data_IF_959882488109
#
_entry.id   IF_959882488109
#
_cell.length_a   1.000
_cell.length_b   1.000
_cell.length_c   1.000
_cell.angle_alpha   90.00
_cell.angle_beta   90.00
_cell.angle_gamma   90.00
#
_symmetry.space_group_name_H-M   'P 1'
#
loop_
_entity.id
_entity.type
_entity.pdbx_description
1 polymer ?
#
# COMPACT_ATOMS: atom_id res chain seq x y z
N UNK A 1 12.02 -3.85 5.79
CA UNK A 1 12.92 -4.79 6.75
C UNK A 1 12.46 -6.52 6.89
N UNK A 2 11.10 -6.48 7.09
CA UNK A 2 10.56 -7.87 7.05
C UNK A 2 11.02 -8.77 5.95
N UNK A 3 10.75 -7.99 4.37
CA UNK A 3 11.76 -8.59 3.45
C UNK A 3 12.94 -9.02 3.28
N UNK A 4 13.97 -8.23 3.60
CA UNK A 4 15.18 -8.65 3.75
C UNK A 4 15.03 -9.53 5.35
N UNK A 5 15.01 -9.72 6.25
CA UNK A 5 15.17 -10.77 7.38
C UNK A 5 14.31 -11.79 6.35
N UNK A 6 13.35 -12.14 6.16
CA UNK A 6 13.16 -13.35 5.74
C UNK A 6 13.67 -13.80 4.58
N UNK A 7 14.47 -13.44 3.29
CA UNK A 7 15.26 -14.00 2.58
C UNK A 7 16.31 -13.96 2.87
N UNK A 8 16.98 -13.51 4.03
CA UNK A 8 18.38 -13.67 5.34
C UNK A 8 18.02 -15.29 5.49
N UNK A 9 16.92 -15.46 6.30
CA UNK A 9 16.77 -16.35 7.36
C UNK A 9 16.43 -18.01 6.01
N UNK A 10 15.66 -17.68 5.22
CA UNK A 10 15.08 -18.60 4.29
C UNK A 10 15.68 -18.52 2.66
N UNK A 11 16.91 -17.91 2.65
CA UNK A 11 17.26 -17.48 1.08
C UNK A 11 16.44 -17.05 -0.01
N UNK A 12 16.93 -17.41 -1.49
CA UNK A 12 15.79 -17.02 -2.22
C UNK A 12 14.90 -17.82 -2.63
N UNK A 13 14.19 -18.70 -1.76
CA UNK A 13 12.94 -19.09 -2.62
C UNK A 13 12.02 -18.67 -1.33
N UNK A 14 12.53 -17.50 -0.57
CA UNK A 14 11.10 -16.43 0.43
C UNK A 14 10.65 -15.70 -0.68
N UNK A 15 11.72 -15.12 -1.72
CA UNK A 15 11.13 -14.09 -2.82
C UNK A 15 11.16 -14.66 -4.33
N UNK A 16 10.82 -16.16 -4.38
CA UNK A 16 10.66 -16.67 -5.67
C UNK A 16 9.28 -17.54 -5.77
N UNK A 17 8.35 -17.38 -6.11
CA UNK A 17 7.10 -17.99 -6.85
C UNK A 17 6.51 -17.69 -7.77
N UNK A 18 5.51 -18.86 -7.91
CA UNK A 18 4.38 -18.51 -9.24
C UNK A 18 3.03 -17.44 -8.41
N UNK A 19 3.20 -16.91 -7.42
CA UNK A 19 2.31 -15.99 -7.01
C UNK A 19 2.66 -14.97 -7.31
N UNK A 20 4.46 -15.03 -7.23
CA UNK A 20 4.91 -13.22 -7.23
C UNK A 20 4.10 -12.52 -8.38
N UNK A 21 4.57 -10.90 -8.79
CA UNK A 21 4.33 -10.56 -9.84
C UNK A 21 5.77 -9.74 -10.39
N UNK A 22 6.48 -10.16 -9.70
CA UNK A 22 8.14 -10.03 -9.87
C UNK A 22 9.04 -11.11 -8.80
N UNK A 23 9.84 -12.07 -9.72
CA UNK A 23 10.58 -12.75 -8.47
C UNK A 23 11.79 -11.96 -8.73
N UNK A 24 12.40 -12.34 -7.17
CA UNK A 24 13.65 -11.67 -6.92
C UNK A 24 14.76 -12.36 -7.67
N UNK A 25 16.12 -11.44 -7.94
CA UNK A 25 17.08 -12.46 -8.40
C UNK A 25 18.32 -13.09 -7.82
N UNK A 26 19.09 -13.78 -8.07
CA UNK A 26 20.40 -14.44 -7.01
C UNK A 26 21.11 -13.12 -6.69
N UNK A 27 20.60 -12.10 -6.74
CA UNK A 27 21.18 -10.78 -6.18
C UNK A 27 21.46 -10.52 -4.69
N UNK A 28 20.10 -11.24 -4.49
CA UNK A 28 19.63 -11.04 -2.87
C UNK A 28 20.33 -12.56 -2.12
N UNK A 29 21.21 -13.24 -2.80
CA UNK A 29 21.72 -14.62 -2.41
C UNK A 29 22.62 -14.19 -0.91
N UNK A 30 22.75 -15.30 -0.44
CA UNK A 30 23.99 -15.04 1.13
C UNK A 30 23.65 -14.06 1.63
N UNK A 31 22.18 -13.43 2.42
CA UNK A 31 21.88 -12.20 3.13
C UNK A 31 22.38 -12.53 4.66
N UNK A 32 23.17 -12.28 5.14
CA UNK A 32 22.90 -12.61 6.41
C UNK A 32 22.13 -12.36 7.30
N UNK A 33 21.13 -13.10 7.91
CA UNK A 33 19.64 -12.81 8.92
C UNK A 33 20.77 -12.07 9.97
N UNK A 34 19.61 -11.09 10.87
CA UNK A 34 19.56 -10.31 11.91
C UNK A 34 19.64 -11.38 13.10
N UNK A 35 20.01 -11.03 14.68
CA UNK A 35 20.07 -11.93 15.61
C UNK A 35 18.27 -11.58 15.93
N UNK A 36 17.70 -10.35 15.69
CA UNK A 36 16.63 -9.62 16.00
C UNK A 36 15.70 -8.86 15.24
N UNK A 37 14.46 -8.78 14.93
CA UNK A 37 13.54 -7.66 14.40
C UNK A 37 12.99 -6.65 15.23
N UNK A 38 12.92 -5.43 14.73
CA UNK A 38 12.09 -4.53 15.61
C UNK A 38 11.57 -3.54 14.12
N UNK A 39 9.74 -4.25 14.07
CA UNK A 39 8.88 -3.01 13.75
C UNK A 39 8.28 -2.50 14.48
N UNK A 40 8.94 -0.85 14.37
CA UNK A 40 8.62 0.00 15.07
C UNK A 40 7.57 1.09 14.12
N UNK A 41 6.56 0.97 14.33
CA UNK A 41 5.56 2.09 12.85
C UNK A 41 5.67 1.41 11.95
N UNK A 42 5.57 0.24 11.63
CA UNK A 42 5.26 -0.32 10.35
C UNK A 42 4.59 0.05 9.52
N UNK A 43 4.73 0.28 8.53
CA UNK A 43 3.74 0.96 7.51
C UNK A 43 3.21 -0.33 6.46
N UNK A 44 1.98 -0.18 6.08
CA UNK A 44 1.47 -1.58 4.97
C UNK A 44 2.50 -2.08 3.74
N UNK A 45 3.87 -1.40 3.43
CA UNK A 45 4.85 -2.24 2.84
C UNK A 45 4.40 -0.84 1.15
N UNK A 46 5.69 -0.87 0.70
CA UNK A 46 5.84 -0.54 -0.49
C UNK A 46 4.51 -0.89 -1.81
N UNK A 47 4.19 -2.51 -1.39
CA UNK A 47 3.40 -2.77 -2.50
C UNK A 47 1.42 -2.14 -2.05
N UNK A 48 1.58 -2.23 -1.02
CA UNK A 48 0.32 -1.46 -0.64
C UNK A 48 0.00 0.01 -0.76
N UNK A 49 1.00 0.98 -0.30
CA UNK A 49 1.01 2.20 -0.06
C UNK A 49 0.82 2.80 -1.58
N UNK A 50 1.04 2.80 -2.37
CA UNK A 50 0.92 3.11 -3.96
C UNK A 50 -0.47 2.75 -4.35
N UNK A 51 -0.70 1.85 -3.96
CA UNK A 51 -2.33 1.05 -4.17
C UNK A 51 -3.23 1.95 -3.37
N UNK A 52 -3.13 2.06 -1.53
CA UNK A 52 -3.92 3.08 -0.85
C UNK A 52 -4.11 4.40 -1.46
N UNK A 53 -2.55 4.76 -2.17
CA UNK A 53 -2.57 6.54 -3.27
C UNK A 53 -3.32 6.52 -4.24
N UNK A 54 -4.03 5.13 -4.73
CA UNK A 54 -4.32 5.42 -5.86
C UNK A 54 -5.82 5.70 -6.32
N UNK A 55 -5.59 7.10 -7.00
CA UNK A 55 -7.09 7.55 -7.29
C UNK A 55 -7.89 7.10 -8.35
N UNK A 56 -8.96 6.48 -8.03
CA UNK A 56 -9.78 5.38 -8.93
C UNK A 56 -10.62 6.81 -10.59
N UNK A 57 -10.76 7.77 -9.88
CA UNK A 57 -11.48 8.72 -10.56
C UNK A 57 -10.77 9.03 -12.05
N UNK A 58 -9.45 8.46 -12.38
CA UNK A 58 -8.53 8.78 -13.37
C UNK A 58 -8.84 7.49 -14.27
N UNK A 59 -8.71 7.87 -15.31
CA UNK A 59 -8.49 6.74 -16.25
C UNK A 59 -6.91 6.98 -17.08
N UNK A 60 -6.95 5.40 -16.91
CA UNK A 60 -5.07 4.85 -17.45
C UNK A 60 -4.21 5.35 -16.29
N UNK A 61 -2.83 5.58 -17.28
CA UNK A 61 -1.80 5.73 -16.29
C UNK A 61 -1.31 7.08 -16.03
N UNK A 62 -2.23 8.29 -17.46
CA UNK A 62 -2.00 9.34 -17.51
C UNK A 62 -3.28 10.11 -17.78
N UNK A 63 -3.92 10.86 -16.69
CA UNK A 63 -5.15 11.59 -16.69
C UNK A 63 -5.52 12.59 -15.97
N UNK A 64 -6.07 13.61 -16.65
CA UNK A 64 -6.51 14.78 -16.02
C UNK A 64 -8.47 14.96 -16.10
N UNK A 65 -8.65 13.67 -16.70
CA UNK A 65 -10.09 13.83 -16.84
C UNK A 65 -10.43 13.12 -15.68
N UNK A 66 -11.64 13.77 -15.05
CA UNK A 66 -11.74 13.46 -13.13
C UNK A 66 -13.41 12.53 -13.35
N UNK A 67 -13.56 11.47 -13.67
CA UNK A 67 -14.86 11.16 -13.12
C UNK A 67 -15.65 11.33 -11.82
N UNK A 68 -15.82 12.76 -11.76
CA UNK A 68 -16.76 12.99 -10.49
C UNK A 68 -17.38 12.06 -9.77
N UNK A 69 -18.04 10.66 -10.19
CA UNK A 69 -18.65 9.86 -8.93
C UNK A 69 -17.71 9.14 -8.30
N UNK A 70 -16.73 9.29 -8.71
CA UNK A 70 -15.12 8.53 -7.85
C UNK A 70 -14.22 9.55 -7.13
N UNK A 71 -15.22 10.71 -7.34
CA UNK A 71 -13.73 12.01 -6.72
C UNK A 71 -13.90 11.87 -5.58
N UNK A 72 -13.26 11.67 -5.02
CA UNK A 72 -12.86 11.76 -3.70
C UNK A 72 -12.71 13.34 -2.51
N UNK A 73 -13.16 13.81 -3.62
CA UNK A 73 -12.81 15.66 -2.87
C UNK A 73 -14.06 16.29 -2.99
N UNK A 74 -15.22 15.58 -4.24
CA UNK A 74 -16.34 16.51 -4.46
C UNK A 74 -17.28 16.40 -3.18
N UNK A 75 -17.88 17.29 -3.03
CA UNK A 75 -18.83 17.08 -1.40
C UNK A 75 -19.58 16.48 -1.88
N UNK A 76 -20.63 16.12 -3.17
CA UNK A 76 -21.82 15.16 -3.45
C UNK A 76 -21.47 13.94 -2.71
N UNK A 77 -20.25 13.23 -2.99
CA UNK A 77 -19.79 12.39 -2.36
C UNK A 77 -19.38 12.34 -0.85
N UNK A 78 -19.98 13.70 0.09
CA UNK A 78 -20.01 13.23 1.36
C UNK A 78 -18.34 13.78 1.94
N UNK A 79 -17.43 14.08 0.66
CA UNK A 79 -16.01 14.80 1.09
C UNK A 79 -16.42 16.16 2.01
N UNK A 80 -15.71 16.30 3.38
CA UNK A 80 -15.83 17.65 3.94
C UNK A 80 -14.40 18.24 4.37
N UNK A 81 -14.04 19.21 3.60
CA UNK A 81 -12.55 19.86 3.92
C UNK A 81 -12.50 20.29 5.28
N UNK A 82 -11.03 19.81 5.69
CA UNK A 82 -10.75 20.54 7.19
C UNK A 82 -11.62 19.87 8.38
N UNK A 83 -12.45 18.55 7.88
CA UNK A 83 -12.98 17.66 9.40
C UNK A 83 -13.29 16.52 8.64
N UNK A 84 -13.56 15.43 9.46
CA UNK A 84 -13.68 13.90 9.14
C UNK A 84 -14.83 13.94 7.76
N UNK A 85 -14.42 13.13 6.72
CA UNK A 85 -15.35 13.34 5.60
C UNK A 85 -16.09 11.88 6.16
N UNK A 86 -17.44 11.94 5.04
CA UNK A 86 -18.66 11.04 5.81
C UNK A 86 -19.16 9.90 4.65
N UNK A 87 -18.43 9.35 3.94
CA UNK A 87 -18.99 8.77 3.01
C UNK A 87 -19.68 7.46 3.07
N UNK A 88 -20.48 7.36 2.18
CA UNK A 88 -21.70 6.61 1.97
C UNK A 88 -20.96 5.27 1.93
N UNK A 89 -22.11 3.78 2.42
CA UNK A 89 -21.69 2.84 1.82
C UNK A 89 -21.40 2.27 0.62
N UNK A 90 -21.91 2.96 -0.57
CA UNK A 90 -22.29 3.28 -1.78
C UNK A 90 -20.69 3.05 -2.31
N UNK A 91 -20.85 4.66 -2.26
CA UNK A 91 -19.70 5.47 -2.49
C UNK A 91 -18.50 4.81 -2.26
N UNK A 92 -18.26 4.02 -1.25
CA UNK A 92 -16.99 3.20 -0.62
C UNK A 92 -17.22 2.37 -1.37
N UNK A 93 -18.30 1.19 -1.91
CA UNK A 93 -17.90 0.00 -2.60
C UNK A 93 -17.56 0.38 -3.97
N UNK A 94 -18.04 1.88 -4.43
CA UNK A 94 -17.79 2.27 -6.06
C UNK A 94 -16.45 2.69 -6.45
N UNK A 95 -15.99 3.47 -5.23
CA UNK A 95 -14.74 3.78 -4.95
C UNK A 95 -13.37 2.71 -5.29
N UNK A 96 -13.81 1.63 -3.84
CA UNK A 96 -12.90 0.52 -4.29
C UNK A 96 -12.82 -0.93 -4.97
N UNK A 97 -13.80 -0.55 -5.89
CA UNK A 97 -14.27 -1.24 -7.34
C UNK A 97 -13.32 -0.57 -8.31
N UNK A 98 -13.15 0.86 -8.16
CA UNK A 98 -12.77 1.62 -9.13
C UNK A 98 -11.18 1.50 -8.69
N UNK A 99 -10.39 1.62 -7.80
CA UNK A 99 -8.90 1.33 -7.23
C UNK A 99 -8.28 0.32 -7.87
N UNK A 100 -9.13 -1.07 -7.48
CA UNK A 100 -8.83 -2.45 -7.47
C UNK A 100 -8.94 -2.34 -9.28
N UNK A 101 -10.01 -2.17 -9.83
CA UNK A 101 -9.95 -2.14 -11.43
C UNK A 101 -8.51 -1.18 -12.24
N UNK A 102 -8.27 -0.07 -11.21
CA UNK A 102 -7.48 0.79 -11.97
C UNK A 102 -5.76 0.09 -11.41
N UNK A 103 -6.17 -0.66 -10.37
CA UNK A 103 -4.68 -1.07 -9.96
C UNK A 103 -4.72 -2.32 -11.15
N UNK A 104 -5.42 -3.64 -11.29
CA UNK A 104 -5.35 -3.87 -12.45
C UNK A 104 -4.96 -4.01 -13.59
N UNK A 105 -4.81 -2.59 -14.28
CA UNK A 105 -4.90 -2.01 -15.20
C UNK A 105 -3.70 -2.05 -15.35
N UNK A 106 -3.07 -0.97 -14.70
CA UNK A 106 -1.56 -0.41 -14.29
C UNK A 106 -0.68 -1.77 -14.27
N UNK A 107 -1.03 -2.74 -13.90
CA UNK A 107 -0.22 -4.09 -13.44
C UNK A 107 -0.03 -4.57 -14.48
N UNK A 108 -1.54 -4.91 -15.82
CA UNK A 108 -1.23 -5.68 -16.80
C UNK A 108 -0.46 -4.59 -17.53
N UNK A 109 -0.56 -3.17 -17.65
CA UNK A 109 -0.03 -2.33 -18.75
C UNK A 109 1.74 -3.05 -18.27
N UNK A 110 2.14 -2.87 -16.97
CA UNK A 110 3.58 -3.38 -16.98
C UNK A 110 4.16 -4.01 -17.00
N UNK A 111 3.23 -5.64 -16.89
CA UNK A 111 3.59 -7.11 -17.35
C UNK A 111 3.65 -6.87 -19.20
N UNK A 112 3.07 -6.14 -19.77
CA UNK A 112 2.89 -6.28 -20.96
C UNK A 112 4.39 -5.48 -21.36
N UNK A 113 4.92 -4.58 -20.50
CA UNK A 113 5.94 -3.45 -21.41
C UNK A 113 7.30 -4.45 -20.50
N UNK A 114 7.11 -4.89 -19.75
CA UNK A 114 8.44 -5.68 -18.86
C UNK A 114 8.51 -6.73 -20.57
N UNK A 115 7.28 -7.71 -20.85
CA UNK A 115 7.44 -8.62 -22.10
C UNK A 115 8.20 -8.18 -23.33
N UNK A 116 7.51 -7.19 -23.33
CA UNK A 116 8.64 -6.32 -24.71
C UNK A 116 9.81 -6.09 -24.25
N UNK A 117 10.31 -5.27 -22.54
CA UNK A 117 11.70 -5.16 -22.76
C UNK A 117 12.23 -6.59 -23.09
N UNK A 118 12.24 -7.58 -22.76
CA UNK A 118 12.66 -8.91 -22.19
C UNK A 118 12.72 -9.60 -23.82
N UNK A 119 11.85 -9.25 -24.60
CA UNK A 119 12.20 -9.30 -25.55
C UNK A 119 13.09 -8.80 -26.86
N UNK A 120 13.77 -7.76 -26.50
CA UNK A 120 14.34 -6.35 -26.69
C UNK A 120 13.48 -5.40 -27.95
N UNK A 121 12.17 -5.47 -27.75
CA UNK A 121 11.56 -4.77 -28.59
C UNK A 121 11.43 -3.24 -28.31
N UNK A 122 11.80 -3.17 -27.39
CA UNK A 122 11.80 -1.62 -26.45
C UNK A 122 13.49 -0.83 -27.07
N UNK A 123 13.55 0.19 -27.36
CA UNK A 123 14.73 0.91 -27.32
C UNK A 123 15.35 0.89 -26.44
N UNK A 124 15.27 0.38 -25.38
CA UNK A 124 16.13 -0.05 -23.91
C UNK A 124 16.67 -0.93 -23.41
N UNK A 125 17.76 -1.09 -22.93
CA UNK A 125 18.15 -2.43 -22.64
C UNK A 125 18.50 -2.93 -20.91
N UNK A 126 17.75 -1.55 -20.00
CA UNK A 126 17.74 -1.66 -18.79
C UNK A 126 16.46 -2.11 -18.42
N UNK A 127 15.49 -0.71 -18.26
CA UNK A 127 14.56 -0.69 -17.82
C UNK A 127 13.43 0.56 -19.37
N UNK A 128 12.27 0.86 -18.44
CA UNK A 128 11.32 1.57 -19.21
C UNK A 128 10.95 2.40 -18.03
N UNK A 129 10.58 3.99 -18.50
CA UNK A 129 10.49 4.82 -17.55
C UNK A 129 8.67 4.45 -17.52
N UNK A 130 8.28 4.75 -15.89
CA UNK A 130 6.91 4.71 -16.36
C UNK A 130 6.58 5.43 -15.06
N UNK A 131 5.36 6.02 -15.09
CA UNK A 131 4.83 7.02 -14.24
C UNK A 131 3.00 6.75 -14.06
N UNK A 132 2.87 6.77 -13.13
CA UNK A 132 1.31 6.84 -12.74
C UNK A 132 0.76 8.22 -11.75
N UNK A 133 -0.12 8.93 -12.58
CA UNK A 133 -0.75 10.03 -11.87
C UNK A 133 -1.88 9.65 -10.63
N UNK A 134 -1.92 10.21 -9.86
CA UNK A 134 -1.74 9.97 -8.54
C UNK A 134 -2.31 8.99 -7.74
N UNK A 135 -0.79 8.37 -7.85
CA UNK A 135 -0.21 7.09 -7.25
C UNK A 135 1.13 7.14 -5.98
N UNK A 136 1.58 8.33 -5.85
CA UNK A 136 2.99 8.36 -5.33
C UNK A 136 1.98 7.83 -3.69
N UNK A 137 3.49 7.37 -3.14
CA UNK A 137 2.75 6.86 -2.09
C UNK A 137 3.06 7.66 -0.32
N UNK A 138 3.36 8.56 -1.30
CA UNK A 138 3.80 9.03 0.07
C UNK A 138 2.48 9.93 1.60
N UNK A 139 2.39 10.13 2.48
CA UNK A 139 1.30 10.11 3.46
C UNK A 139 0.62 11.11 2.73
N UNK A 140 0.73 12.45 2.18
CA UNK A 140 0.21 13.50 1.61
C UNK A 140 -1.16 12.99 0.53
N UNK A 141 -0.68 11.45 -0.08
CA UNK A 141 -1.54 10.92 -1.18
C UNK A 141 -2.11 9.83 -0.40
N UNK A 142 -2.15 9.13 0.49
CA UNK A 142 -3.14 8.21 0.80
C UNK A 142 -5.04 8.71 0.82
N UNK A 143 -5.41 7.68 0.38
CA UNK A 143 -7.13 8.00 -0.17
C UNK A 143 -7.75 7.66 0.58
N UNK A 144 -8.97 7.96 0.91
CA UNK A 144 -10.23 7.45 1.60
C UNK A 144 -10.09 7.28 2.92
N UNK A 145 -9.31 6.66 3.84
CA UNK A 145 -9.03 6.50 4.96
C UNK A 145 -8.53 7.83 5.81
N UNK A 146 -7.60 8.33 5.24
CA UNK A 146 -6.92 9.96 5.51
C UNK A 146 -8.07 10.80 5.88
N UNK A 147 -8.95 10.59 4.84
CA UNK A 147 -10.33 11.72 4.68
C UNK A 147 -11.52 11.27 6.09
N UNK A 148 -11.53 9.81 5.63
CA UNK A 148 -12.78 9.46 7.12
C UNK A 148 -12.13 8.48 7.68
N UNK A 149 -12.32 9.00 9.08
CA UNK A 149 -11.39 8.51 10.14
C UNK A 149 -12.00 7.26 10.55
N UNK A 150 -13.66 6.68 10.40
CA UNK A 150 -14.22 5.79 10.98
C UNK A 150 -13.31 4.29 10.40
N UNK A 151 -12.64 4.18 9.12
CA UNK A 151 -12.04 3.40 8.51
C UNK A 151 -11.02 3.41 9.32
N UNK A 152 -10.09 2.01 9.52
CA UNK A 152 -8.91 2.06 10.35
C UNK A 152 -8.68 2.68 11.79
N UNK A 153 -9.84 2.58 12.72
CA UNK A 153 -10.15 4.01 13.67
C UNK A 153 -9.69 2.70 15.35
N UNK A 154 -9.26 1.67 15.11
CA UNK A 154 -8.60 0.83 16.17
C UNK A 154 -7.99 -0.45 16.12
N UNK A 155 -7.77 -1.45 16.76
CA UNK A 155 -6.97 -2.23 16.72
C UNK A 155 -8.30 -3.65 16.32
N UNK A 156 -8.02 -4.45 15.63
CA UNK A 156 -9.18 -6.27 15.93
C UNK A 156 -9.01 -6.71 17.28
N UNK A 157 -8.71 -6.72 17.37
CA UNK A 157 -8.00 -7.23 19.27
C UNK A 157 -7.30 -6.12 20.05
N UNK A 158 -7.53 -6.86 21.39
CA UNK A 158 -6.95 -6.17 22.73
C UNK A 158 -5.35 -6.47 22.45
N UNK A 159 -4.18 -5.21 22.90
CA UNK A 159 -3.30 -5.53 22.70
C UNK A 159 -2.83 -4.50 24.32
N UNK A 160 -1.14 -4.94 24.82
CA UNK A 160 -1.19 -3.97 25.38
C UNK A 160 -0.92 -2.56 25.21
N UNK A 161 -1.18 -1.36 25.86
CA UNK A 161 -1.08 -0.30 25.57
C UNK A 161 0.23 0.13 26.74
N UNK A 162 0.74 1.36 26.19
CA UNK A 162 2.06 1.63 27.42
C UNK A 162 1.28 3.07 27.30
N UNK A 163 0.97 3.44 28.29
CA UNK A 163 0.45 4.61 29.06
C UNK A 163 1.41 5.89 29.16
N UNK A 164 1.59 7.06 29.21
CA UNK A 164 2.74 7.99 29.76
C UNK A 164 3.42 7.62 31.38
N UNK A 165 2.11 7.34 32.04
CA UNK A 165 2.66 7.33 33.69
C UNK A 165 3.41 6.02 33.65
N UNK A 166 4.24 4.72 32.12
CA UNK A 166 4.53 4.04 32.50
C UNK A 166 3.35 2.61 32.98
N UNK A 167 2.37 2.74 32.84
CA UNK A 167 1.35 1.92 33.39
C UNK A 167 1.10 0.90 32.16
N UNK A 168 0.58 -0.25 32.01
CA UNK A 168 0.16 -0.86 31.06
C UNK A 168 -1.15 -1.08 30.95
N UNK A 169 -2.15 -0.80 30.05
CA UNK A 169 -3.67 -1.72 30.06
C UNK A 169 -3.74 -2.73 28.74
N UNK A 170 -4.82 -3.76 28.76
CA UNK A 170 -4.72 -4.30 27.82
C UNK A 170 -6.33 -4.07 27.14
N UNK A 171 -6.56 -3.39 25.56
CA UNK A 171 -7.49 -3.05 25.47
C UNK A 171 -7.71 -3.04 24.05
N UNK A 172 -8.66 -2.58 22.89
CA UNK A 172 -8.86 -2.42 22.31
C UNK A 172 -8.15 -0.88 21.62
N UNK A 173 -7.19 -0.85 21.03
CA UNK A 173 -6.24 0.57 21.47
C UNK A 173 -7.11 1.41 20.11
N UNK A 174 -7.55 2.74 20.09
CA UNK A 174 -7.83 3.59 19.10
C UNK A 174 -6.76 3.99 18.45
N UNK A 175 -7.05 4.23 17.37
CA UNK A 175 -6.43 5.44 16.90
C UNK A 175 -6.78 6.98 16.97
N UNK A 176 -5.68 7.36 16.97
CA UNK A 176 -5.52 9.26 17.50
C UNK A 176 -5.49 10.00 16.40
N UNK A 177 -5.17 9.52 15.20
CA UNK A 177 -5.53 10.60 13.81
C UNK A 177 -6.75 11.35 13.84
N UNK A 178 -6.02 12.69 13.34
CA UNK A 178 -7.17 13.27 12.64
C UNK A 178 -7.56 13.09 11.34
N UNK A 179 -8.69 13.48 10.63
CA UNK A 179 -8.27 13.59 9.35
C UNK A 179 -7.70 14.87 8.66
N UNK A 180 -6.71 14.17 7.49
CA UNK A 180 -5.83 14.78 6.88
C UNK A 180 -5.90 14.97 5.25
N UNK A 181 -5.48 15.21 4.37
CA UNK A 181 -5.39 15.11 2.86
C UNK A 181 -6.66 15.79 2.37
N UNK A 182 -6.64 17.10 2.37
CA UNK A 182 -7.74 17.43 1.97
C UNK A 182 -7.79 18.19 0.62
N UNK A 183 -6.99 17.73 -0.21
CA UNK A 183 -6.31 18.31 -1.67
C UNK A 183 -6.22 17.19 -2.80
N UNK A 184 -6.51 17.53 -3.74
CA UNK A 184 -6.28 17.04 -4.63
C UNK A 184 -5.06 17.09 -5.35
N UNK A 185 -3.84 15.82 -5.60
CA UNK A 185 -2.74 16.27 -6.23
C UNK A 185 -2.87 15.46 -7.94
N UNK A 186 -3.69 15.07 -8.31
CA UNK A 186 -4.13 14.48 -9.17
C UNK A 186 -3.25 15.17 -10.58
N UNK A 187 -3.15 16.62 -10.92
CA UNK A 187 -2.71 16.82 -11.77
C UNK A 187 -1.35 17.26 -11.38
N UNK A 188 -0.39 17.10 -10.49
CA UNK A 188 0.63 17.14 -9.85
C UNK A 188 1.69 15.99 -10.40
N UNK A 189 2.87 16.45 -11.17
CA UNK A 189 3.71 15.28 -11.73
C UNK A 189 4.66 15.14 -10.35
N UNK A 190 4.85 16.50 -9.54
CA UNK A 190 5.76 16.27 -8.78
C UNK A 190 5.67 15.70 -7.02
N UNK A 191 4.01 16.20 -7.08
CA UNK A 191 3.51 15.77 -5.71
C UNK A 191 2.51 15.04 -5.83
N UNK A 192 1.83 14.08 -6.99
CA UNK A 192 0.77 13.19 -7.05
C UNK A 192 1.29 11.94 -7.93
N UNK A 193 2.12 12.11 -9.09
CA UNK A 193 2.67 10.97 -9.44
C UNK A 193 3.45 9.72 -9.23
N UNK A 194 3.43 8.33 -8.69
CA UNK A 194 4.41 7.78 -8.43
C UNK A 194 5.33 7.99 -9.81
N UNK A 195 6.23 8.43 -9.71
CA UNK A 195 7.43 7.83 -10.60
C UNK A 195 8.36 6.94 -10.42
N UNK A 196 8.90 6.05 -11.66
CA UNK A 196 9.24 4.68 -11.34
C UNK A 196 9.83 4.45 -12.89
N UNK A 197 10.33 3.16 -12.60
CA UNK A 197 10.34 2.14 -14.14
C UNK A 197 9.71 0.87 -14.45
N UNK A 198 9.33 0.17 -15.47
CA UNK A 198 8.52 -1.18 -15.25
C UNK A 198 9.19 -1.96 -14.55
N UNK A 199 10.61 -2.43 -14.63
CA UNK A 199 10.57 -3.11 -13.83
C UNK A 199 10.91 -3.06 -11.97
N UNK A 200 11.20 -1.49 -11.62
CA UNK A 200 11.18 -0.92 -10.47
C UNK A 200 9.49 -1.01 -10.20
N UNK A 201 9.00 -0.58 -10.93
CA UNK A 201 7.43 -1.13 -10.34
C UNK A 201 7.10 -2.52 -9.78
N UNK A 202 6.74 -3.51 -10.79
CA UNK A 202 6.47 -4.86 -10.87
C UNK A 202 7.45 -5.32 -9.50
N UNK A 203 8.55 -4.56 -9.26
CA UNK A 203 9.43 -5.71 -8.17
C UNK A 203 9.03 -4.82 -6.89
N UNK A 204 8.71 -3.63 -6.59
CA UNK A 204 8.46 -2.80 -5.23
C UNK A 204 7.09 -2.22 -5.05
N UNK A 205 6.15 -1.92 -6.06
CA UNK A 205 5.28 -1.39 -5.80
C UNK A 205 3.67 -1.71 -6.31
N UNK A 206 3.69 -2.90 -6.91
CA UNK A 206 2.84 -3.95 -7.68
C UNK A 206 2.42 -4.64 -6.48
N UNK A 207 0.96 -4.72 -6.26
CA UNK A 207 0.36 -5.92 -5.30
C UNK A 207 -0.80 -6.11 -6.28
N UNK A 208 -1.29 -7.41 -5.76
CA UNK A 208 -2.98 -6.90 -6.24
C UNK A 208 -3.64 -7.50 -5.13
N UNK A 209 -4.50 -7.22 -5.51
CA UNK A 209 -5.91 -6.81 -5.13
C UNK A 209 -7.22 -7.89 -5.83
N UNK A 210 -8.39 -8.28 -5.29
CA UNK A 210 -9.12 -9.04 -5.21
C UNK A 210 -10.33 -8.24 -5.27
N UNK A 211 -11.74 -8.71 -5.79
CA UNK A 211 -13.11 -8.05 -5.73
C UNK A 211 -13.16 -7.69 -4.68
N UNK A 212 -13.33 -8.30 -3.36
CA UNK A 212 -13.49 -8.55 -2.01
C UNK A 212 -12.64 -7.29 -1.27
N UNK A 213 -11.50 -6.77 -2.32
CA UNK A 213 -11.36 -5.36 -1.58
C UNK A 213 -11.56 -4.43 -0.41
N UNK A 214 -11.20 -4.82 0.75
CA UNK A 214 -12.32 -3.55 1.52
C UNK A 214 -11.57 -2.92 2.71
N UNK A 215 -11.66 -1.64 3.57
CA UNK A 215 -11.05 -0.89 4.58
C UNK A 215 -12.37 -0.62 5.23
N UNK A 216 -11.78 -1.48 6.53
CA UNK A 216 -12.75 -1.80 7.37
C UNK A 216 -12.35 -0.63 8.65
N UNK A 217 -13.50 -0.31 9.67
CA UNK A 217 -12.80 0.08 10.84
C UNK A 217 -11.79 -0.55 11.36
N UNK A 218 -11.18 -2.23 11.19
CA UNK A 218 -10.08 -2.44 11.73
C UNK A 218 -8.36 -3.14 10.71
N UNK A 219 -8.90 -2.45 10.01
CA UNK A 219 -7.85 -3.12 8.77
C UNK A 219 -8.34 -3.09 7.48
N UNK A 220 -7.59 -4.05 6.68
CA UNK A 220 -7.35 -4.17 4.87
C UNK A 220 -7.81 -5.30 4.66
N UNK A 221 -9.40 -5.67 3.65
CA UNK A 221 -9.41 -7.32 3.31
C UNK A 221 -9.00 -6.77 1.82
N UNK A 222 -9.21 -8.47 1.41
CA UNK A 222 -8.76 -8.54 -0.10
C UNK A 222 -7.35 -7.98 -0.65
N UNK A 223 -6.64 -8.05 -0.20
CA UNK A 223 -5.24 -7.89 -0.77
C UNK A 223 -4.49 -8.96 -0.85
N UNK A 224 -3.79 -9.45 -2.01
CA UNK A 224 -2.73 -10.43 -2.12
C UNK A 224 -1.30 -10.28 -1.26
N UNK A 225 -1.27 -10.14 -0.06
CA UNK A 225 -0.32 -10.07 0.29
C UNK A 225 1.34 -11.16 -0.54
N UNK A 226 0.64 -11.36 -0.70
CA UNK A 226 1.84 -13.02 -1.22
C UNK A 226 2.38 -12.39 -2.42
N UNK A 227 1.69 -11.49 -3.30
CA UNK A 227 2.07 -11.61 -4.77
C UNK A 227 3.49 -10.38 -4.60
N UNK A 228 3.33 -9.59 -3.81
CA UNK A 228 4.80 -8.78 -3.83
C UNK A 228 5.44 -8.71 -2.65
N UNK A 229 6.82 -8.79 -2.59
CA UNK A 229 7.55 -8.96 -1.57
C UNK A 229 7.94 -7.92 -0.83
N UNK A 230 7.17 -6.79 -1.46
CA UNK A 230 7.49 -5.59 -0.29
C UNK A 230 5.51 -5.26 0.29
N UNK A 231 5.70 -7.02 0.45
CA UNK A 231 4.30 -6.42 1.55
C UNK A 231 5.00 -6.99 2.93
N UNK A 232 5.09 -6.12 3.97
CA UNK A 232 5.20 -6.70 5.36
C UNK A 232 4.53 -7.86 6.06
N UNK A 233 3.19 -7.48 6.18
CA UNK A 233 2.35 -8.70 6.50
C UNK A 233 2.43 -10.48 5.97
N UNK A 234 3.35 -10.51 4.72
CA UNK A 234 3.64 -11.71 4.19
C UNK A 234 5.04 -11.92 4.43
N UNK A 235 6.29 -10.84 4.14
CA UNK A 235 7.57 -11.21 5.03
C UNK A 235 7.61 -12.00 5.95
N UNK A 236 6.57 -11.53 6.88
CA UNK A 236 7.22 -11.32 8.74
C UNK A 236 6.71 -12.92 8.74
N UNK A 237 5.75 -13.22 8.03
CA UNK A 237 5.57 -14.60 8.27
C UNK A 237 6.86 -15.89 7.80
N UNK A 238 7.47 -15.55 7.22
CA UNK A 238 8.97 -16.36 7.22
C UNK A 238 10.12 -16.00 8.22
N UNK A 239 10.04 -14.95 9.02
CA UNK A 239 11.15 -14.63 10.70
C UNK A 239 10.90 -15.32 11.79
N UNK A 240 11.89 -16.20 12.03
CA UNK A 240 12.04 -16.78 13.01
C UNK A 240 12.88 -16.09 14.04
N UNK A 241 13.57 -15.01 13.86
CA UNK A 241 14.60 -14.83 15.05
C UNK A 241 13.08 -13.84 15.76
N UNK A 242 13.64 -13.51 17.17
CA UNK A 242 12.92 -12.61 18.00
C UNK A 242 12.86 -11.27 17.33
N UNK A 243 11.20 -11.39 17.43
CA UNK A 243 10.47 -10.19 16.77
C UNK A 243 9.89 -9.45 17.82
N UNK A 244 10.03 -7.83 17.96
CA UNK A 244 8.95 -6.38 18.48
C UNK A 244 8.15 -5.85 17.01
N UNK A 245 7.24 -6.05 17.47
CA UNK A 245 6.41 -5.15 16.89
C UNK A 245 5.73 -4.11 17.86
N UNK A 246 5.89 -2.63 16.81
CA UNK A 246 5.36 -1.82 18.38
C UNK A 246 4.59 -0.91 17.06
N UNK A 247 2.99 -0.45 17.45
CA UNK A 247 2.53 1.10 16.82
C UNK A 247 2.85 2.26 17.98
N UNK A 248 3.85 2.82 17.54
CA UNK A 248 3.76 4.21 18.65
C UNK A 248 3.23 5.59 17.85
N UNK A 249 3.03 5.85 16.46
CA UNK A 249 2.53 7.06 16.69
C UNK A 249 0.55 7.80 16.46
N UNK A 250 0.10 6.41 17.07
CA UNK A 250 -1.33 6.92 17.19
C UNK A 250 -1.70 7.07 15.94
N UNK A 251 -1.55 6.55 14.69
CA UNK A 251 -1.58 6.84 13.62
C UNK A 251 -2.65 5.38 12.91
N UNK A 252 -2.93 4.95 12.41
CA UNK A 252 -3.38 3.61 11.55
C UNK A 252 -2.65 2.54 11.28
N UNK A 253 -1.46 2.83 11.07
CA UNK A 253 -0.43 1.90 10.09
C UNK A 253 0.03 0.92 10.96
N UNK A 254 -0.17 0.64 12.26
CA UNK A 254 0.15 -0.16 13.40
C UNK A 254 -1.27 -1.28 13.39
N UNK A 255 -2.60 -0.76 12.37
CA UNK A 255 -3.47 -1.11 12.44
C UNK A 255 -4.15 -2.98 12.13
N UNK A 256 -3.03 -3.70 12.30
CA UNK A 256 -3.35 -5.36 12.09
C UNK A 256 -2.28 -6.10 12.15
#
# INVERSE_FOLDING_TARGET
MSAFQNVAENGIPACQGPEKLYNCTSAVADLHPADGVMLLDANFGLGTMPFLSSNPALEGLHGTTVNESLNLFNPANKFIKGNSSRYTSKFKKEYQEGVVARNDFIINYAQERLAALEANETGLIDDEPLWISDSAYGFMNNKFFSQDTRFLAHTSKTWPLLHKDGSITTQVVPSVRVPVNFESYANQYIQGALKTTVRRYLSTFAIRATSNFDITPTGIEGIDHASSQFSPTESIKGVHVPLLNMGMTGHCEYLN
#
